data_IF_489000009765
#
_entry.id   IF_489000009765
#
_cell.length_a   1.000
_cell.length_b   1.000
_cell.length_c   1.000
_cell.angle_alpha   90.00
_cell.angle_beta   90.00
_cell.angle_gamma   90.00
#
_symmetry.space_group_name_H-M   'P 1'
#
loop_
_entity.id
_entity.type
_entity.pdbx_description
1 polymer ?
#
# COMPACT_ATOMS: atom_id res chain seq x y z
N UNK A 1 14.91 -3.74 -1.63
CA UNK A 1 15.57 -2.89 -0.59
C UNK A 1 14.90 -1.38 -0.68
N UNK A 2 14.81 -0.71 -1.52
CA UNK A 2 14.38 0.30 -1.44
C UNK A 2 13.01 0.66 -0.88
N UNK A 3 12.09 0.18 -1.38
CA UNK A 3 10.59 -0.05 -1.11
C UNK A 3 10.38 0.36 0.82
N UNK A 4 11.39 -0.88 1.18
CA UNK A 4 11.28 -0.93 2.98
C UNK A 4 11.56 0.32 3.29
N UNK A 5 12.89 0.80 3.10
CA UNK A 5 13.30 1.86 3.61
C UNK A 5 12.87 3.02 3.63
N UNK A 6 12.22 3.22 2.21
CA UNK A 6 10.72 4.56 2.16
C UNK A 6 9.39 3.82 2.87
N UNK A 7 9.66 3.06 2.99
CA UNK A 7 7.94 2.50 3.83
C UNK A 7 8.54 2.95 5.54
N UNK A 8 9.88 2.59 6.12
CA UNK A 8 10.29 2.74 7.40
C UNK A 8 10.42 4.08 7.56
N UNK A 9 11.42 4.77 6.32
CA UNK A 9 11.24 6.61 6.89
C UNK A 9 9.82 6.85 6.55
N UNK A 10 8.82 6.66 5.82
CA UNK A 10 7.40 7.36 6.03
C UNK A 10 7.07 7.20 7.48
N UNK A 11 7.17 6.28 7.85
CA UNK A 11 6.18 5.82 8.94
C UNK A 11 7.19 6.42 10.38
N UNK A 12 8.08 6.19 10.38
CA UNK A 12 8.81 6.85 11.51
C UNK A 12 8.80 8.41 11.54
N UNK A 13 8.98 9.03 9.99
CA UNK A 13 8.24 10.39 10.08
C UNK A 13 7.18 11.46 10.08
N UNK A 14 6.29 9.94 10.57
CA UNK A 14 4.62 10.43 9.84
C UNK A 14 4.42 11.05 8.82
N UNK A 15 4.93 10.54 7.65
CA UNK A 15 4.80 10.86 6.17
C UNK A 15 3.31 10.07 5.53
N UNK A 16 2.68 10.64 4.89
CA UNK A 16 1.51 9.88 4.56
C UNK A 16 1.76 8.70 3.56
N UNK A 17 2.04 7.39 3.34
CA UNK A 17 2.52 6.76 2.56
C UNK A 17 1.35 5.35 1.60
N UNK A 18 0.97 6.00 0.66
CA UNK A 18 0.46 4.53 0.23
C UNK A 18 1.39 3.49 -0.85
N UNK A 19 1.71 1.98 -0.41
CA UNK A 19 1.85 1.14 -0.91
C UNK A 19 1.35 0.24 -1.97
N UNK A 20 1.78 0.38 -3.40
CA UNK A 20 1.14 -0.44 -4.42
C UNK A 20 1.66 -1.46 -4.74
N UNK A 21 0.46 -2.58 -4.29
CA UNK A 21 0.99 -4.05 -4.94
C UNK A 21 1.57 -4.33 -6.35
N UNK A 22 1.77 -5.71 -6.67
CA UNK A 22 2.08 -6.41 -7.78
C UNK A 22 0.89 -6.28 -8.95
N UNK A 23 0.51 -6.02 -10.06
CA UNK A 23 -0.27 -5.48 -10.57
C UNK A 23 -0.13 -7.16 -11.90
N UNK A 24 1.26 -7.34 -12.29
CA UNK A 24 1.77 -8.30 -13.20
C UNK A 24 0.42 -9.64 -12.74
N UNK A 25 0.29 -9.96 -14.28
CA UNK A 25 -0.27 -11.31 -13.90
C UNK A 25 -1.88 -11.53 -13.91
N UNK A 26 -2.30 -9.85 -13.25
CA UNK A 26 -3.72 -9.32 -13.06
C UNK A 26 -4.26 -9.29 -14.38
N UNK A 27 -5.58 -9.29 -14.34
CA UNK A 27 -6.45 -8.51 -15.63
C UNK A 27 -7.91 -8.06 -15.17
N UNK A 28 -8.38 -8.27 -13.56
CA UNK A 28 -9.12 -7.86 -13.47
C UNK A 28 -9.42 -6.67 -12.24
N UNK A 29 -9.72 -5.52 -12.60
CA UNK A 29 -9.68 -4.02 -11.94
C UNK A 29 -10.64 -3.93 -10.80
N UNK A 30 -11.63 -4.26 -10.94
CA UNK A 30 -12.70 -4.78 -9.84
C UNK A 30 -12.50 -5.68 -8.57
N UNK A 31 -11.41 -6.24 -8.99
CA UNK A 31 -11.02 -7.24 -7.53
C UNK A 31 -9.76 -6.47 -6.89
N UNK A 32 -9.45 -4.89 -6.84
CA UNK A 32 -9.01 -4.35 -6.44
C UNK A 32 -9.34 -4.24 -5.08
N UNK A 33 -8.57 -3.97 -4.05
CA UNK A 33 -8.72 -3.58 -2.83
C UNK A 33 -7.63 -3.07 -2.09
N UNK A 34 -8.04 -1.94 -0.59
CA UNK A 34 -7.51 -1.19 -0.08
C UNK A 34 -7.37 -1.48 1.44
N UNK A 35 -6.25 -1.93 1.72
CA UNK A 35 -6.24 -2.54 3.64
C UNK A 35 -4.79 -2.23 3.91
N UNK A 36 -4.86 -2.07 5.16
CA UNK A 36 -3.54 -2.20 6.25
C UNK A 36 -2.70 -3.15 5.41
N UNK A 37 -1.54 -2.91 5.36
CA UNK A 37 -0.01 -3.75 5.01
C UNK A 37 -0.31 -5.34 6.17
N UNK A 38 -1.14 -5.55 7.12
CA UNK A 38 -0.71 -6.26 8.22
C UNK A 38 -2.14 -7.42 7.44
N UNK A 39 -2.93 -7.17 6.67
CA UNK A 39 -3.79 -7.88 6.14
C UNK A 39 -4.00 -8.14 4.53
N UNK A 40 -2.55 -7.31 4.03
CA UNK A 40 -2.88 -7.75 2.22
C UNK A 40 -2.73 -9.18 2.15
N UNK A 41 -3.10 -10.27 1.45
CA UNK A 41 -2.88 -11.39 1.29
C UNK A 41 -2.76 -11.54 -0.61
N UNK A 42 -2.39 -12.67 -0.80
CA UNK A 42 -2.29 -12.72 -2.34
C UNK A 42 -1.51 -11.71 -3.51
N UNK A 43 -0.73 -11.37 -2.52
CA UNK A 43 0.50 -10.28 -3.01
C UNK A 43 1.68 -10.59 -2.29
N UNK A 44 2.89 -10.80 -3.25
CA UNK A 44 4.39 -11.58 -2.83
C UNK A 44 5.21 -10.41 -2.50
N UNK A 45 4.58 -9.72 -3.07
CA UNK A 45 6.08 -8.38 -3.06
C UNK A 45 5.34 -7.46 -2.18
N UNK A 46 3.83 -7.10 -1.50
CA UNK A 46 3.60 -6.78 -0.30
C UNK A 46 4.13 -7.47 1.22
N UNK A 47 3.82 -8.83 0.70
CA UNK A 47 4.11 -9.94 1.55
C UNK A 47 5.47 -9.47 2.35
N UNK A 48 6.34 -9.45 1.75
CA UNK A 48 8.10 -9.34 1.44
C UNK A 48 8.55 -7.83 2.06
N UNK A 49 7.67 -7.06 1.95
CA UNK A 49 7.57 -5.34 2.28
C UNK A 49 6.93 -5.88 3.99
N UNK A 50 6.44 -6.49 4.35
CA UNK A 50 5.64 -6.47 5.53
C UNK A 50 6.74 -7.60 6.44
N UNK A 51 7.49 -8.76 6.13
CA UNK A 51 8.23 -9.50 6.84
C UNK A 51 9.77 -8.47 7.03
N UNK A 52 10.02 -7.80 5.73
CA UNK A 52 11.32 -7.15 6.25
C UNK A 52 10.41 -5.72 7.24
N UNK A 53 9.91 -5.53 6.88
CA UNK A 53 9.20 -4.10 8.60
C UNK A 53 9.20 -4.43 9.73
N UNK A 54 8.99 -5.79 9.38
CA UNK A 54 8.60 -6.28 11.00
C UNK A 54 10.09 -7.03 11.50
N UNK A 55 11.31 -7.84 10.63
CA UNK A 55 12.20 -8.15 10.96
C UNK A 55 13.51 -7.15 11.27
N UNK A 56 12.98 -5.54 11.07
CA UNK A 56 14.11 -4.93 10.99
C UNK A 56 14.02 -3.53 10.91
N UNK A 57 12.67 -3.22 10.89
CA UNK A 57 12.36 -1.95 11.18
C UNK A 57 11.01 -1.75 12.63
N UNK A 58 10.96 -2.74 13.60
CA UNK A 58 10.20 -3.27 15.15
C UNK A 58 8.61 -3.15 13.80
N UNK A 59 8.46 -2.76 13.24
CA UNK A 59 6.82 -3.17 12.69
C UNK A 59 5.82 -3.98 13.22
N UNK A 60 4.28 -3.41 13.84
CA UNK A 60 3.75 -4.36 14.51
C UNK A 60 3.49 -5.87 14.10
N UNK A 61 4.11 -6.37 15.01
CA UNK A 61 3.36 -8.26 14.46
C UNK A 61 1.76 -8.38 14.81
N UNK A 62 0.96 -7.90 15.71
CA UNK A 62 -0.15 -8.30 15.31
C UNK A 62 -0.97 -6.74 15.40
N UNK A 63 -2.07 -6.84 14.73
CA UNK A 63 -2.95 -5.47 14.46
C UNK A 63 -2.36 -4.72 13.25
N UNK A 64 -2.66 -3.97 13.45
CA UNK A 64 -2.26 -2.51 12.28
C UNK A 64 -1.02 -2.61 11.69
N UNK A 65 -0.12 -2.49 10.73
CA UNK A 65 1.01 -1.71 10.60
C UNK A 65 0.89 -0.23 10.46
N UNK A 66 -0.07 0.16 9.98
CA UNK A 66 -0.21 2.09 9.91
C UNK A 66 0.04 2.38 8.16
N UNK A 67 0.56 1.11 7.38
CA UNK A 67 0.79 1.19 5.96
C UNK A 67 -0.17 0.71 4.83
N UNK A 68 -1.11 1.91 4.51
CA UNK A 68 -2.14 1.73 3.53
C UNK A 68 -1.47 1.28 1.99
N UNK A 69 -2.29 0.13 1.84
CA UNK A 69 -2.04 -0.80 0.33
C UNK A 69 -3.04 -0.83 -0.59
N UNK A 70 -2.77 -0.28 -1.79
CA UNK A 70 -3.85 -1.47 -2.63
C UNK A 70 -2.83 -2.34 -3.81
N UNK A 71 -4.13 -2.99 -3.59
CA UNK A 71 -3.16 -4.30 -4.10
C UNK A 71 -4.82 -4.79 -4.57
N UNK A 72 -4.75 -6.44 -5.11
CA UNK A 72 -5.70 -7.40 -5.50
C UNK A 72 -5.52 -8.81 -5.11
N UNK A 73 -6.16 -9.45 -4.55
CA UNK A 73 -6.39 -10.82 -3.96
C UNK A 73 -6.72 -11.80 -5.17
N UNK A 74 -6.76 -11.49 -6.73
CA UNK A 74 -6.85 -12.45 -8.25
C UNK A 74 -5.31 -12.93 -7.81
N UNK A 75 -5.02 -13.97 -7.96
CA UNK A 75 -4.41 -14.64 -8.41
C UNK A 75 -3.67 -14.61 -9.56
N UNK A 76 -2.29 -14.45 -9.52
CA UNK A 76 -1.30 -14.69 -10.64
C UNK A 76 -1.87 -15.44 -11.92
N UNK A 77 -2.03 -14.76 -12.86
CA UNK A 77 -2.21 -15.96 -13.67
C UNK A 77 -0.60 -16.35 -14.33
N UNK A 78 -0.51 -17.67 -14.71
CA UNK A 78 0.95 -17.77 -15.03
C UNK A 78 0.85 -17.78 -16.70
N UNK A 79 2.20 -16.98 -17.45
CA UNK A 79 2.71 -16.94 -18.09
C UNK A 79 1.77 -17.80 -19.69
N UNK A 80 1.72 -17.33 -20.68
CA UNK A 80 1.18 -18.45 -22.01
C UNK A 80 2.26 -19.16 -22.01
N UNK A 81 2.29 -20.64 -21.84
CA UNK A 81 3.65 -21.61 -23.22
C UNK A 81 3.80 -21.19 -23.86
N UNK A 82 3.52 -20.51 -24.71
CA UNK A 82 3.61 -20.10 -26.29
C UNK A 82 5.03 -18.75 -26.28
N UNK A 83 4.99 -18.23 -24.77
CA UNK A 83 6.24 -17.38 -24.47
C UNK A 83 7.53 -18.15 -23.80
N UNK A 84 8.19 -19.01 -24.54
CA UNK A 84 9.39 -19.68 -24.36
C UNK A 84 10.73 -19.35 -23.54
N UNK A 85 10.44 -17.96 -22.35
CA UNK A 85 10.96 -17.92 -21.76
C UNK A 85 11.28 -19.01 -20.49
N UNK A 86 12.51 -19.35 -20.78
CA UNK A 86 13.15 -19.87 -19.09
C UNK A 86 13.02 -19.27 -17.97
N UNK A 87 12.31 -19.50 -16.99
CA UNK A 87 11.49 -19.53 -15.55
C UNK A 87 12.92 -19.07 -14.65
N UNK A 88 14.05 -19.39 -15.02
CA UNK A 88 15.40 -20.17 -13.89
C UNK A 88 15.72 -19.07 -12.66
N UNK A 89 15.27 -17.48 -13.26
CA UNK A 89 16.26 -16.41 -12.46
C UNK A 89 15.75 -15.83 -11.05
N UNK A 90 14.23 -16.15 -10.70
CA UNK A 90 13.41 -16.32 -9.83
C UNK A 90 13.37 -14.26 -9.64
N UNK A 91 13.17 -13.38 -10.67
CA UNK A 91 13.84 -12.05 -10.59
C UNK A 91 12.05 -11.74 -11.14
N UNK A 92 11.26 -10.46 -10.24
CA UNK A 92 10.01 -10.27 -10.70
C UNK A 92 10.43 -9.60 -12.35
N UNK A 93 11.39 -9.41 -12.84
CA UNK A 93 11.45 -8.72 -14.05
C UNK A 93 11.44 -9.39 -14.94
N UNK A 94 10.20 -9.27 -15.88
CA UNK A 94 10.45 -10.42 -17.16
C UNK A 94 9.58 -11.61 -16.86
N UNK A 95 8.71 -12.12 -16.03
CA UNK A 95 8.19 -13.31 -15.77
C UNK A 95 7.19 -13.42 -17.07
N UNK A 96 7.05 -13.39 -18.26
CA UNK A 96 6.15 -13.30 -18.70
C UNK A 96 4.80 -12.59 -18.40
N UNK A 97 4.78 -12.04 -17.24
CA UNK A 97 3.28 -11.75 -16.25
C UNK A 97 3.02 -10.28 -17.18
N UNK A 98 2.56 -10.11 -18.56
CA UNK A 98 2.27 -8.52 -18.52
C UNK A 98 1.04 -7.97 -17.97
N UNK A 99 1.09 -6.28 -17.81
CA UNK A 99 0.11 -5.71 -16.90
C UNK A 99 -0.68 -5.22 -17.64
N UNK A 100 -2.06 -5.44 -17.64
CA UNK A 100 -2.94 -4.82 -18.39
C UNK A 100 -3.43 -3.31 -17.62
N UNK A 101 -3.38 -2.30 -18.76
CA UNK A 101 -3.23 -1.12 -18.17
C UNK A 101 -4.89 -0.51 -17.11
N UNK A 102 -6.10 -1.87 -17.22
CA UNK A 102 -7.17 -1.15 -16.40
C UNK A 102 -7.24 -1.90 -15.35
N UNK A 103 -5.69 -2.95 -14.63
CA UNK A 103 -5.31 -2.70 -13.40
C UNK A 103 -4.36 -1.40 -12.98
N UNK A 104 -3.32 -1.36 -13.60
CA UNK A 104 -2.42 -0.35 -12.98
C UNK A 104 -3.00 0.82 -13.44
N UNK A 105 -4.02 1.40 -13.84
CA UNK A 105 -4.53 2.42 -13.39
C UNK A 105 -5.83 2.62 -12.50
N UNK A 106 -6.28 1.33 -12.37
CA UNK A 106 -6.71 1.47 -11.08
C UNK A 106 -6.06 1.28 -10.12
N UNK A 107 -5.51 1.13 -10.00
CA UNK A 107 -3.78 0.82 -8.63
C UNK A 107 -3.41 2.55 -8.41
N UNK A 108 -3.29 3.13 -9.82
CA UNK A 108 -2.66 4.25 -9.23
C UNK A 108 -3.93 5.23 -9.11
N UNK A 109 -4.88 5.53 -9.28
CA UNK A 109 -6.04 6.33 -9.42
C UNK A 109 -6.64 6.25 -7.14
N UNK A 110 -6.43 4.77 -7.36
CA UNK A 110 -6.88 4.30 -5.79
C UNK A 110 -5.91 5.18 -4.96
N UNK A 111 -4.74 4.60 -5.38
CA UNK A 111 -3.56 5.47 -3.91
C UNK A 111 -3.66 6.72 -3.91
N UNK A 112 -3.46 7.00 -5.33
CA UNK A 112 -3.92 9.09 -5.72
C UNK A 112 -5.03 9.77 -4.41
N UNK A 113 -6.36 8.61 -4.91
CA UNK A 113 -7.75 8.85 -3.74
C UNK A 113 -7.30 8.66 -2.31
N UNK A 114 -6.49 8.03 -2.00
CA UNK A 114 -5.99 7.09 -0.94
C UNK A 114 -5.45 8.23 -0.11
N UNK A 115 -4.38 8.42 -0.80
CA UNK A 115 -3.24 9.94 -0.08
C UNK A 115 -4.13 11.31 0.15
N UNK A 116 -4.51 11.55 -0.85
CA UNK A 116 -5.48 13.29 -1.16
C UNK A 116 -6.56 12.80 -0.04
N UNK A 117 -6.93 11.85 0.50
CA UNK A 117 -8.35 11.82 1.34
C UNK A 117 -7.25 11.96 2.72
N UNK A 118 -6.01 11.13 3.10
CA UNK A 118 -5.32 11.08 4.40
C UNK A 118 -4.59 12.86 4.53
N UNK A 119 -3.87 13.10 3.46
CA UNK A 119 -3.61 14.70 3.36
C UNK A 119 -4.89 15.32 4.21
N UNK A 120 -6.19 15.40 3.48
CA UNK A 120 -6.97 16.46 3.91
C UNK A 120 -7.32 16.51 5.03
N UNK A 121 -7.43 15.19 5.22
CA UNK A 121 -7.48 14.57 6.59
C UNK A 121 -6.86 15.07 7.60
N UNK A 122 -5.70 14.58 7.66
CA UNK A 122 -4.47 15.67 8.16
C UNK A 122 -4.59 16.77 8.83
N UNK A 123 -4.84 17.60 7.96
CA UNK A 123 -5.24 18.71 7.93
C UNK A 123 -6.19 19.32 8.69
N UNK A 124 -7.71 18.83 8.34
CA UNK A 124 -8.61 19.01 9.42
C UNK A 124 -8.51 19.09 10.31
N UNK A 125 -7.58 17.95 10.56
CA UNK A 125 -7.26 17.70 12.38
C UNK A 125 -6.10 18.52 13.06
N UNK A 126 -5.50 19.60 12.10
CA UNK A 126 -4.15 20.46 12.19
C UNK A 126 -5.18 21.58 12.93
N UNK A 127 -6.15 21.89 11.58
CA UNK A 127 -6.51 23.06 12.05
C UNK A 127 -8.23 23.25 13.23
N UNK A 128 -8.57 21.99 13.33
CA UNK A 128 -9.37 22.01 14.18
C UNK A 128 -9.16 21.77 15.71
N UNK A 129 -7.41 21.50 15.49
CA UNK A 129 -6.99 21.45 17.07
C UNK A 129 -6.82 22.90 17.50
N UNK A 130 -6.28 23.92 16.63
CA UNK A 130 -5.99 25.70 16.65
C UNK A 130 -7.42 25.85 17.36
N UNK A 131 -8.62 25.37 17.27
CA UNK A 131 -9.92 26.09 18.18
C UNK A 131 -10.36 25.68 19.33
N UNK A 132 -9.37 25.35 20.35
CA UNK A 132 -9.90 25.93 21.52
C UNK A 132 -10.72 26.64 22.01
N UNK A 133 -11.97 26.35 21.71
CA UNK A 133 -13.55 27.65 22.68
C UNK A 133 -13.04 27.67 23.95
N UNK A 134 -13.21 29.21 24.15
CA UNK A 134 -12.44 29.57 25.64
C UNK A 134 -13.59 29.19 26.66
N UNK A 135 -13.38 28.53 27.88
CA UNK A 135 -14.49 28.28 29.22
C UNK A 135 -14.59 29.25 29.48
N UNK A 136 -16.01 29.56 29.18
CA UNK A 136 -16.60 30.62 29.91
C UNK A 136 -16.98 30.00 31.43
N UNK A 137 -15.98 30.86 32.33
CA UNK A 137 -16.21 30.76 33.53
C UNK A 137 -17.25 31.92 34.27
N UNK A 138 -18.46 31.23 34.29
CA UNK A 138 -19.76 32.08 34.46
C UNK A 138 -20.05 31.51 36.04
N UNK A 139 -19.49 32.87 36.69
CA UNK A 139 -19.46 32.64 38.02
C UNK A 139 -20.67 34.04 38.90
N UNK A 140 -21.63 32.69 39.58
CA UNK A 140 -22.71 33.63 40.24
C UNK A 140 -22.73 32.66 41.63
#
# INVERSE_FOLDING_TARGET
RAKTALAAWAHNEAVPLVSVGAAGGKRRAEAMQIADLAEVTHDPLLAQLRYRLRKHHGAARQGRMGTLCVFSREAVAPPDASCGLDTSDGSLNCHGFGSVVAVTAAFGFAAAGCLMDTLVNTNLQKVGGAFKTPKNHATI
#
